data_IF_149277204726
#
_entry.id   IF_149277204726
#
_cell.length_a   1.000
_cell.length_b   1.000
_cell.length_c   1.000
_cell.angle_alpha   90.00
_cell.angle_beta   90.00
_cell.angle_gamma   90.00
#
_symmetry.space_group_name_H-M   'P 1'
#
loop_
_entity.id
_entity.type
_entity.pdbx_description
1 polymer ?
#
# COMPACT_ATOMS: atom_id res chain seq x y z
N UNK A 1 -6.81 31.47 -19.17
CA UNK A 1 -6.87 30.09 -18.49
C UNK A 1 -6.06 30.29 -17.10
N UNK A 2 -6.43 29.52 -16.17
CA UNK A 2 -5.55 29.21 -14.73
C UNK A 2 -4.69 28.64 -14.83
N UNK A 3 -3.53 28.61 -14.59
CA UNK A 3 -2.35 27.93 -14.63
C UNK A 3 -2.65 26.50 -14.12
N UNK A 4 -2.93 26.62 -12.63
CA UNK A 4 -2.78 25.80 -11.50
C UNK A 4 -4.23 24.10 -11.95
N UNK A 5 -5.35 25.17 -12.60
CA UNK A 5 -6.31 24.03 -12.89
C UNK A 5 -6.23 22.79 -13.23
N UNK A 6 -5.11 22.56 -14.45
CA UNK A 6 -5.44 21.22 -15.14
C UNK A 6 -4.59 20.13 -13.82
N UNK A 7 -3.78 20.83 -13.12
CA UNK A 7 -3.00 20.34 -11.79
C UNK A 7 -4.45 19.43 -10.79
N UNK A 8 -4.62 20.90 -10.75
CA UNK A 8 -6.09 20.30 -10.20
C UNK A 8 -7.20 19.45 -10.36
N UNK A 9 -7.34 19.25 -11.72
CA UNK A 9 -7.91 18.63 -12.12
C UNK A 9 -8.05 17.22 -12.28
N UNK A 10 -6.36 16.73 -12.59
CA UNK A 10 -5.74 15.82 -12.72
C UNK A 10 -5.58 15.18 -10.87
N UNK A 11 -5.70 15.87 -10.52
CA UNK A 11 -5.66 15.32 -8.78
C UNK A 11 -7.33 14.92 -8.59
N UNK A 12 -8.27 15.48 -8.91
CA UNK A 12 -9.52 14.87 -8.80
C UNK A 12 -9.44 13.40 -9.58
N UNK A 13 -9.20 13.74 -10.83
CA UNK A 13 -9.32 12.38 -11.35
C UNK A 13 -8.87 11.33 -10.99
N UNK A 14 -7.92 11.43 -10.59
CA UNK A 14 -6.40 10.79 -9.98
C UNK A 14 -7.06 9.91 -8.58
N UNK A 15 -7.67 10.66 -7.86
CA UNK A 15 -8.62 10.74 -6.08
C UNK A 15 -9.52 10.06 -6.47
N UNK A 16 -10.32 10.26 -7.61
CA UNK A 16 -11.64 9.56 -7.95
C UNK A 16 -11.49 7.96 -8.15
N UNK A 17 -10.54 8.02 -9.40
CA UNK A 17 -10.23 6.67 -9.72
C UNK A 17 -9.79 5.40 -8.91
N UNK A 18 -8.57 6.29 -8.14
CA UNK A 18 -8.40 5.09 -7.16
C UNK A 18 -9.80 4.92 -5.53
N UNK A 19 -10.40 5.67 -5.79
CA UNK A 19 -11.78 5.49 -4.56
C UNK A 19 -12.76 4.88 -5.15
N UNK A 20 -13.25 4.50 -6.42
CA UNK A 20 -14.16 3.81 -7.02
C UNK A 20 -13.34 2.71 -7.03
N UNK A 21 -12.37 2.36 -7.26
CA UNK A 21 -11.66 1.12 -7.57
C UNK A 21 -11.49 0.61 -6.13
N UNK A 22 -11.31 0.85 -4.71
CA UNK A 22 -10.52 1.27 -3.78
C UNK A 22 -10.50 -0.61 -3.12
N UNK A 23 -11.61 -0.93 -3.88
CA UNK A 23 -11.97 -2.76 -2.55
C UNK A 23 -10.62 -3.64 -3.66
N UNK A 24 -10.52 -3.04 -4.94
CA UNK A 24 -9.76 -3.66 -5.87
C UNK A 24 -8.41 -3.64 -5.79
N UNK A 25 -7.76 -2.50 -5.16
CA UNK A 25 -6.23 -1.85 -5.60
C UNK A 25 -5.56 -2.92 -4.85
N UNK A 26 -4.52 -2.81 -5.38
CA UNK A 26 -3.37 -3.39 -5.10
C UNK A 26 -2.12 -2.74 -4.37
N UNK A 27 -1.17 -3.22 -3.38
CA UNK A 27 -0.45 -2.42 -2.90
C UNK A 27 0.30 -1.38 -3.77
N UNK A 28 0.85 -1.89 -4.93
CA UNK A 28 1.44 -1.48 -5.91
C UNK A 28 0.74 -0.33 -6.46
N UNK A 29 -0.51 -0.41 -6.70
CA UNK A 29 -0.92 0.86 -7.53
C UNK A 29 -1.36 2.18 -6.49
N UNK A 30 -1.55 1.58 -4.97
CA UNK A 30 -2.02 2.56 -3.50
C UNK A 30 -0.87 3.51 -3.94
N UNK A 31 0.63 3.01 -3.97
CA UNK A 31 2.53 3.25 -3.83
C UNK A 31 2.51 4.31 -5.00
N UNK A 32 1.83 3.84 -6.17
CA UNK A 32 2.32 4.44 -7.68
C UNK A 32 1.27 5.03 -7.23
N UNK A 33 -0.27 5.97 -6.79
CA UNK A 33 -1.06 6.63 -6.77
C UNK A 33 -0.39 7.21 -5.55
N UNK A 34 0.48 7.34 -4.54
CA UNK A 34 1.18 8.05 -3.44
C UNK A 34 1.77 8.77 -4.31
N UNK A 35 3.04 8.31 -4.88
CA UNK A 35 4.14 9.20 -6.05
C UNK A 35 3.63 10.14 -6.35
N UNK A 36 2.36 9.96 -7.60
CA UNK A 36 1.82 10.74 -8.68
C UNK A 36 0.89 11.48 -7.97
N UNK A 37 0.31 11.97 -6.93
CA UNK A 37 -0.29 12.16 -5.85
C UNK A 37 0.51 13.47 -5.54
N UNK A 38 1.92 13.14 -4.66
CA UNK A 38 2.52 14.03 -4.49
C UNK A 38 3.17 14.59 -5.36
N UNK A 39 3.87 14.50 -6.43
CA UNK A 39 3.94 15.03 -7.74
C UNK A 39 3.46 16.54 -8.05
N UNK A 40 1.77 15.77 -8.27
CA UNK A 40 0.90 17.02 -9.02
C UNK A 40 0.96 18.11 -7.61
N UNK A 41 0.60 17.39 -5.96
CA UNK A 41 0.24 18.50 -4.77
C UNK A 41 1.49 19.42 -5.34
N UNK A 42 2.70 19.47 -5.16
CA UNK A 42 4.24 19.68 -5.51
C UNK A 42 3.62 20.85 -6.46
N UNK A 43 3.25 20.52 -8.12
CA UNK A 43 2.90 21.51 -9.07
C UNK A 43 2.08 22.48 -8.55
N UNK A 44 1.17 21.90 -7.67
CA UNK A 44 -0.05 22.48 -7.42
C UNK A 44 0.63 24.00 -6.44
N UNK A 45 1.09 23.14 -5.61
CA UNK A 45 1.82 24.41 -4.37
C UNK A 45 2.63 25.52 -4.86
N UNK A 46 3.39 25.24 -6.01
CA UNK A 46 3.96 25.62 -6.82
C UNK A 46 3.82 27.25 -7.37
N UNK A 47 2.40 26.82 -7.42
CA UNK A 47 1.26 27.88 -8.50
C UNK A 47 0.24 28.26 -7.34
N UNK A 48 0.24 28.05 -5.76
CA UNK A 48 -0.91 28.47 -4.87
C UNK A 48 -1.47 29.80 -4.93
N UNK A 49 -1.05 30.59 -5.61
CA UNK A 49 -1.21 31.88 -6.07
C UNK A 49 -2.24 32.65 -6.70
N UNK A 50 -2.04 31.21 -7.93
CA UNK A 50 -3.29 31.22 -8.72
C UNK A 50 -4.39 30.51 -8.05
N UNK A 51 -4.57 29.78 -7.32
CA UNK A 51 -5.81 28.93 -6.68
C UNK A 51 -6.89 29.98 -6.32
N UNK A 52 -8.25 29.56 -7.45
CA UNK A 52 -9.24 29.98 -7.37
C UNK A 52 -10.53 29.82 -5.97
N UNK A 53 -10.89 30.20 -5.73
CA UNK A 53 -11.94 29.60 -4.68
C UNK A 53 -12.55 28.72 -5.03
N UNK A 54 -12.71 27.80 -6.24
CA UNK A 54 -13.20 27.05 -6.74
C UNK A 54 -12.12 25.43 -6.40
N UNK A 55 -10.99 25.99 -7.14
CA UNK A 55 -10.47 25.21 -6.79
C UNK A 55 -10.15 24.89 -5.44
N UNK A 56 -10.09 25.81 -4.19
CA UNK A 56 -9.43 25.39 -2.94
C UNK A 56 -10.89 24.37 -2.68
N UNK A 57 -12.02 24.67 -2.83
CA UNK A 57 -13.50 23.99 -2.62
C UNK A 57 -13.24 22.51 -3.00
N UNK A 58 -12.54 22.10 -3.86
CA UNK A 58 -12.13 20.76 -5.05
C UNK A 58 -11.19 20.04 -4.36
N UNK A 59 -10.79 20.81 -3.87
CA UNK A 59 -9.38 20.20 -3.11
C UNK A 59 -9.84 19.50 -1.18
N UNK A 60 -10.53 20.89 -1.22
CA UNK A 60 -11.50 20.52 0.54
C UNK A 60 -12.25 19.02 0.27
N UNK A 61 -12.85 19.00 -0.91
CA UNK A 61 -13.51 17.90 -1.13
C UNK A 61 -12.56 16.86 -1.21
N UNK A 62 -11.49 16.76 -1.94
CA UNK A 62 -11.07 15.20 -2.14
C UNK A 62 -10.32 14.95 -0.74
N UNK A 63 -9.95 16.27 0.63
CA UNK A 63 -9.42 15.67 1.72
C UNK A 63 -9.87 14.24 2.43
N UNK A 64 -11.58 14.24 2.09
CA UNK A 64 -12.75 13.60 2.68
C UNK A 64 -12.50 12.06 2.45
N UNK A 65 -11.73 12.03 1.03
CA UNK A 65 -11.25 10.53 0.73
C UNK A 65 -10.29 9.76 1.32
N UNK A 66 -9.07 10.67 1.75
CA UNK A 66 -7.75 10.26 2.35
C UNK A 66 -8.11 8.97 3.34
N UNK A 67 -9.02 9.22 4.55
CA UNK A 67 -9.39 8.77 5.48
C UNK A 67 -9.50 6.82 4.96
N UNK A 68 -10.30 6.79 3.65
CA UNK A 68 -10.50 5.76 3.02
C UNK A 68 -9.67 4.84 2.50
N UNK A 69 -8.60 5.97 1.69
CA UNK A 69 -7.38 5.32 1.01
C UNK A 69 -6.28 4.71 2.57
N UNK A 70 -6.21 5.41 3.22
CA UNK A 70 -5.15 5.28 4.54
C UNK A 70 -6.17 3.57 5.08
N UNK A 71 -7.12 3.68 5.46
CA UNK A 71 -7.90 2.36 5.86
C UNK A 71 -7.36 1.25 4.69
N UNK A 72 -7.75 1.35 3.40
CA UNK A 72 -7.16 0.31 2.86
C UNK A 72 -5.60 -0.03 2.92
N UNK A 73 -4.94 0.97 2.22
CA UNK A 73 -3.65 0.86 3.13
C UNK A 73 -2.93 0.03 4.26
N UNK A 74 -3.71 0.53 5.29
CA UNK A 74 -3.39 -0.12 6.84
C UNK A 74 -3.98 -1.54 6.28
N UNK A 75 -5.42 -1.75 5.75
CA UNK A 75 -5.29 -4.01 5.91
C UNK A 75 -4.74 -3.98 5.17
N UNK A 76 -4.22 -3.70 3.70
CA UNK A 76 -3.23 -4.13 3.28
C UNK A 76 -1.74 -4.92 3.98
N UNK A 77 -1.62 -3.64 4.78
CA UNK A 77 -0.26 -4.07 5.32
C UNK A 77 -0.51 -5.30 6.70
N UNK A 78 -1.83 -4.83 7.09
CA UNK A 78 -1.67 -5.51 8.30
C UNK A 78 -2.04 -7.32 7.76
N UNK A 79 -2.97 -7.34 6.44
CA UNK A 79 -2.90 -8.74 5.82
C UNK A 79 -1.14 -9.49 5.62
N UNK A 80 -0.65 -8.81 5.00
CA UNK A 80 0.82 -8.83 5.03
C UNK A 80 1.51 -9.28 6.26
N UNK A 81 1.21 -8.87 7.17
CA UNK A 81 2.10 -9.09 8.43
C UNK A 81 1.56 -10.24 8.95
N UNK A 82 0.03 -10.64 8.74
CA UNK A 82 -0.44 -11.78 9.36
C UNK A 82 0.25 -12.57 8.52
N UNK A 83 0.15 -12.80 6.87
CA UNK A 83 0.74 -13.59 6.13
C UNK A 83 2.00 -14.09 6.31
N UNK A 84 3.23 -13.32 6.86
CA UNK A 84 4.71 -13.56 7.40
C UNK A 84 4.56 -14.17 8.50
N UNK A 85 3.64 -13.69 9.46
CA UNK A 85 3.87 -14.31 10.79
C UNK A 85 2.89 -15.91 10.79
N UNK A 86 2.03 -16.25 9.77
CA UNK A 86 1.31 -17.70 9.83
C UNK A 86 2.59 -18.30 9.37
N UNK A 87 3.27 -17.71 8.04
CA UNK A 87 4.27 -18.40 7.42
C UNK A 87 5.60 -18.96 8.58
N UNK A 88 5.83 -17.95 9.07
CA UNK A 88 6.95 -17.69 10.25
C UNK A 88 6.15 -19.55 11.33
N UNK A 89 5.22 -19.16 11.83
CA UNK A 89 5.02 -20.47 12.41
C UNK A 89 5.14 -21.32 12.19
N UNK A 90 4.35 -22.18 10.66
CA UNK A 90 4.13 -23.08 9.70
C UNK A 90 5.81 -23.44 10.10
N UNK A 91 6.79 -22.69 9.81
CA UNK A 91 8.36 -23.40 9.87
C UNK A 91 8.82 -23.88 10.98
N UNK A 92 8.40 -23.17 11.89
CA UNK A 92 8.64 -23.78 13.57
C UNK A 92 7.79 -24.91 13.72
N UNK A 93 6.45 -25.24 13.03
CA UNK A 93 5.96 -26.42 13.92
C UNK A 93 6.51 -27.40 12.66
N UNK A 94 6.91 -27.32 11.61
CA UNK A 94 7.46 -28.13 10.42
C UNK A 94 8.97 -28.68 10.86
N UNK A 95 9.56 -27.61 11.98
CA UNK A 95 11.04 -27.92 12.59
C UNK A 95 10.24 -28.74 13.68
N UNK A 96 9.40 -28.52 14.34
CA UNK A 96 9.70 -29.32 15.63
C UNK A 96 8.81 -30.84 15.17
N UNK A 97 7.85 -30.84 14.34
CA UNK A 97 7.53 -32.29 13.69
C UNK A 97 8.73 -32.97 12.97
N UNK A 98 9.60 -32.38 11.76
CA UNK A 98 11.30 -33.12 11.60
C UNK A 98 11.77 -33.01 13.12
N UNK A 99 11.99 -33.16 13.87
CA UNK A 99 12.99 -32.93 14.88
C UNK A 99 12.84 -34.15 15.63
N UNK A 100 10.89 -34.60 15.94
CA UNK A 100 10.76 -35.46 16.64
C UNK A 100 10.81 -36.85 15.54
N UNK A 101 11.10 -36.32 14.37
CA UNK A 101 10.46 -37.80 13.36
C UNK A 101 12.54 -38.24 12.84
N UNK A 102 13.40 -38.40 13.76
CA UNK A 102 14.53 -38.93 13.64
C UNK A 102 14.40 -40.67 13.66
N UNK A 103 14.25 -41.67 13.09
CA UNK A 103 13.99 -42.66 13.46
C UNK A 103 15.62 -42.93 13.24
N UNK A 104 16.25 -43.62 13.83
CA UNK A 104 17.82 -44.33 13.82
C UNK A 104 18.97 -43.97 12.63
N UNK A 105 19.09 -42.75 12.67
CA UNK A 105 20.41 -42.50 12.17
C UNK A 105 21.93 -43.25 12.86
N UNK A 106 22.03 -43.94 13.59
CA UNK A 106 23.14 -44.83 13.89
C UNK A 106 23.66 -44.88 12.79
N UNK A 107 25.08 -44.48 12.15
CA UNK A 107 25.54 -44.76 11.03
C UNK A 107 27.03 -45.74 12.15
N UNK A 108 26.33 -46.91 12.32
CA UNK A 108 28.10 -47.29 12.54
C UNK A 108 28.91 -47.37 11.80
N UNK A 109 30.35 -46.96 12.03
CA UNK A 109 31.15 -47.07 11.40
C UNK A 109 32.25 -48.17 11.46
N UNK A 110 31.80 -49.18 10.28
CA UNK A 110 32.66 -50.34 10.32
C UNK A 110 33.05 -50.54 9.19
N UNK A 111 34.50 -50.15 8.99
CA UNK A 111 35.39 -51.61 8.16
C UNK A 111 36.76 -50.65 7.85
N UNK A 112 37.71 -51.53 8.97
CA UNK A 112 38.91 -52.51 8.83
C UNK A 112 40.00 -51.47 9.60
#
# INVERSE_FOLDING_TARGET
MNEVNPYVSQLVYLTKDIVERLDRVEYEELALFSDKREDIVHKIEALKTHLSSENKLELRNLCQFDQAILSRMNHLKQEAGDWLLRQGTIKVQKSAYQADYAPESMFFDSKK
#
